data_IF_464402185665
#
_entry.id   IF_464402185665
#
_cell.length_a   1.000
_cell.length_b   1.000
_cell.length_c   1.000
_cell.angle_alpha   90.00
_cell.angle_beta   90.00
_cell.angle_gamma   90.00
#
_symmetry.space_group_name_H-M   'P 1'
#
loop_
_entity.id
_entity.type
_entity.pdbx_description
1 polymer ?
#
# COMPACT_ATOMS: atom_id res chain seq x y z
N UNK A 1 23.56 -1.89 4.31
CA UNK A 1 23.81 -0.80 5.05
C UNK A 1 22.57 -0.54 5.63
N UNK A 2 22.60 -0.50 6.94
CA UNK A 2 20.93 -0.12 7.51
C UNK A 2 21.07 1.39 6.98
N UNK A 3 19.62 1.48 6.30
CA UNK A 3 19.23 3.22 5.68
C UNK A 3 18.94 3.51 7.57
N UNK A 4 19.64 4.67 7.78
CA UNK A 4 19.41 5.29 8.83
C UNK A 4 18.01 6.25 8.65
N UNK A 5 17.08 5.64 8.88
CA UNK A 5 15.38 6.18 8.82
C UNK A 5 15.70 6.80 10.12
N UNK A 6 15.69 8.72 9.70
CA UNK A 6 15.49 9.45 10.49
C UNK A 6 14.00 9.90 10.85
N UNK A 7 13.66 9.06 12.31
CA UNK A 7 12.28 9.08 12.59
C UNK A 7 11.73 10.42 12.53
N UNK A 8 10.87 10.80 11.91
CA UNK A 8 10.11 11.89 11.73
C UNK A 8 9.53 12.58 13.41
N UNK A 9 10.31 13.88 13.46
CA UNK A 9 9.69 14.52 14.57
C UNK A 9 9.16 15.76 14.60
N UNK A 10 7.80 15.95 15.22
CA UNK A 10 7.60 17.22 15.35
C UNK A 10 6.92 17.89 13.62
N UNK A 11 6.82 17.14 12.59
CA UNK A 11 6.36 17.54 11.71
C UNK A 11 5.28 18.67 11.08
N UNK A 12 5.85 19.15 10.27
CA UNK A 12 4.70 20.10 9.59
C UNK A 12 3.25 19.13 8.72
N UNK A 13 2.64 19.87 8.46
CA UNK A 13 1.31 19.68 7.99
C UNK A 13 1.98 18.82 6.71
N UNK A 14 3.04 19.43 5.87
CA UNK A 14 3.20 19.28 4.50
C UNK A 14 3.94 17.77 4.70
N UNK A 15 5.26 17.78 5.51
CA UNK A 15 5.82 16.57 6.21
C UNK A 15 4.44 15.38 6.47
N UNK A 16 3.78 15.78 7.41
CA UNK A 16 2.43 14.80 7.33
C UNK A 16 2.37 13.70 6.12
N UNK A 17 1.70 14.42 5.39
CA UNK A 17 1.19 14.23 3.88
C UNK A 17 2.04 13.60 2.85
N UNK A 18 3.33 13.92 2.63
CA UNK A 18 3.93 13.67 2.40
C UNK A 18 4.48 12.03 3.00
N UNK A 19 4.21 12.21 4.03
CA UNK A 19 4.74 10.37 4.89
C UNK A 19 3.66 9.50 4.78
N UNK A 20 2.64 9.62 4.85
CA UNK A 20 0.99 9.11 4.34
C UNK A 20 1.32 8.40 2.96
N UNK A 21 1.64 9.58 2.05
CA UNK A 21 1.38 9.56 0.59
C UNK A 21 2.74 8.46 0.28
N UNK A 22 3.86 8.33 0.67
CA UNK A 22 5.44 8.02 0.55
C UNK A 22 4.61 6.57 1.60
N UNK A 23 4.40 6.16 2.48
CA UNK A 23 3.97 5.26 3.05
C UNK A 23 3.18 3.86 2.34
N UNK A 24 2.47 4.76 2.01
CA UNK A 24 1.47 3.64 0.96
C UNK A 24 1.57 3.69 -0.03
N UNK A 25 2.64 4.36 -0.88
CA UNK A 25 3.39 3.80 -2.34
C UNK A 25 4.30 3.01 -1.89
N UNK A 26 5.30 3.15 -0.95
CA UNK A 26 6.15 2.39 -0.63
C UNK A 26 5.58 0.85 -1.06
N UNK A 27 4.32 0.15 0.47
CA UNK A 27 3.70 -0.69 0.47
C UNK A 27 3.92 -1.35 -1.12
N UNK A 28 3.12 -0.59 -2.17
CA UNK A 28 2.68 -1.21 -3.41
C UNK A 28 4.02 -1.47 -4.16
N UNK A 29 5.16 -0.32 -3.83
CA UNK A 29 6.54 -1.24 -4.55
C UNK A 29 7.14 -2.20 -4.24
N UNK A 30 6.57 -2.52 -2.89
CA UNK A 30 7.42 -3.49 -2.19
C UNK A 30 6.50 -4.84 -2.74
N UNK A 31 5.07 -4.50 -2.97
CA UNK A 31 4.43 -5.84 -3.13
C UNK A 31 4.50 -6.37 -4.84
N UNK A 32 5.35 -5.37 -5.49
CA UNK A 32 5.57 -6.02 -6.99
C UNK A 32 7.09 -6.27 -6.65
N UNK A 33 8.10 -6.13 -6.14
CA UNK A 33 9.39 -6.46 -5.63
C UNK A 33 9.81 -7.71 -5.66
N UNK A 34 8.75 -8.80 -5.78
CA UNK A 34 8.90 -10.36 -5.57
C UNK A 34 8.99 -10.56 -7.29
N UNK A 35 9.79 -11.90 -6.84
CA UNK A 35 10.22 -12.79 -8.39
C UNK A 35 9.02 -13.33 -9.15
N UNK A 36 8.14 -13.26 -9.96
CA UNK A 36 7.01 -13.17 -10.21
C UNK A 36 7.04 -13.10 -11.70
N UNK A 37 7.08 -14.28 -13.14
CA UNK A 37 7.09 -13.74 -14.15
C UNK A 37 6.42 -12.70 -15.12
N UNK A 38 4.83 -12.45 -14.35
CA UNK A 38 4.35 -12.00 -15.16
C UNK A 38 4.16 -10.74 -14.45
N UNK A 39 4.96 -9.86 -13.42
CA UNK A 39 5.56 -8.44 -12.96
C UNK A 39 5.95 -7.45 -14.02
N UNK A 40 5.32 -6.54 -14.06
CA UNK A 40 5.96 -5.66 -15.32
C UNK A 40 6.29 -3.65 -14.08
N UNK A 41 7.25 -3.66 -13.97
CA UNK A 41 6.91 -1.93 -13.13
C UNK A 41 7.98 -1.20 -14.21
N UNK A 42 7.58 0.21 -14.14
CA UNK A 42 8.36 1.18 -14.58
C UNK A 42 8.93 2.59 -13.53
N UNK A 43 9.68 2.57 -13.54
CA UNK A 43 10.38 3.62 -12.56
C UNK A 43 10.52 4.77 -13.65
N UNK A 44 10.25 6.18 -13.15
CA UNK A 44 10.67 7.06 -13.61
C UNK A 44 10.73 8.35 -12.45
N UNK A 45 11.30 9.51 -13.01
CA UNK A 45 11.02 11.01 -12.33
C UNK A 45 9.16 11.25 -12.36
N UNK A 46 8.20 10.42 -12.85
CA UNK A 46 7.24 11.18 -13.29
C UNK A 46 6.44 9.94 -12.98
N UNK A 47 6.57 9.10 -12.43
CA UNK A 47 5.45 8.35 -11.98
C UNK A 47 6.28 6.77 -11.76
N UNK A 48 5.57 5.70 -10.94
CA UNK A 48 5.79 4.86 -10.91
C UNK A 48 4.66 3.75 -11.29
N UNK A 49 4.69 3.41 -12.08
CA UNK A 49 3.53 2.31 -12.85
C UNK A 49 3.98 0.64 -12.73
N UNK A 50 3.00 -0.07 -11.75
CA UNK A 50 3.14 -1.64 -11.72
C UNK A 50 1.97 -2.40 -12.56
N UNK A 51 2.08 -3.27 -12.83
CA UNK A 51 1.46 -4.73 -13.03
C UNK A 51 1.47 -5.99 -12.93
N UNK A 52 0.56 -6.53 -12.12
CA UNK A 52 1.14 -8.13 -11.55
C UNK A 52 0.45 -9.06 -12.49
N UNK A 53 -0.56 -8.66 -13.59
CA UNK A 53 -0.86 -9.29 -14.90
C UNK A 53 -2.14 -10.34 -14.02
N UNK A 54 -2.34 -9.75 -13.00
CA UNK A 54 -3.69 -10.25 -12.13
C UNK A 54 -4.71 -9.49 -11.85
N UNK A 55 -6.17 -10.07 -12.62
CA UNK A 55 -7.43 -9.00 -12.31
C UNK A 55 -7.87 -8.43 -11.91
N UNK A 56 -7.33 -7.97 -10.95
CA UNK A 56 -7.52 -6.83 -9.66
C UNK A 56 -7.04 -5.40 -9.57
N UNK A 57 -7.75 -4.54 -9.76
CA UNK A 57 -7.35 -3.57 -9.92
C UNK A 57 -6.36 -2.53 -9.37
N UNK A 58 -6.37 -3.10 -7.49
CA UNK A 58 -4.78 -3.46 -6.95
C UNK A 58 -3.86 -3.42 -6.73
N UNK A 59 -3.72 -4.34 -8.09
CA UNK A 59 -2.46 -5.17 -8.18
C UNK A 59 -1.76 -4.54 -9.20
N UNK A 60 -2.33 -3.30 -9.98
CA UNK A 60 -2.06 -3.00 -11.46
C UNK A 60 -2.70 -1.28 -10.96
N UNK A 61 -1.57 -1.00 -10.90
CA UNK A 61 -1.58 0.87 -10.83
C UNK A 61 -0.76 1.77 -11.06
N UNK A 62 -0.66 3.28 -11.16
CA UNK A 62 0.04 4.35 -11.09
C UNK A 62 0.31 5.08 -10.20
N UNK A 63 1.16 5.25 -9.29
CA UNK A 63 1.15 6.16 -8.17
C UNK A 63 2.56 6.95 -8.25
N UNK A 64 2.94 7.74 -7.11
CA UNK A 64 3.96 8.67 -7.32
C UNK A 64 3.85 9.84 -8.67
N UNK A 65 3.03 10.37 -9.07
CA UNK A 65 2.62 10.93 -10.04
C UNK A 65 3.36 12.51 -10.10
N UNK A 66 4.08 12.65 -10.67
CA UNK A 66 4.71 13.85 -10.55
C UNK A 66 5.34 14.40 -12.23
N UNK A 67 4.18 13.86 -13.15
CA UNK A 67 3.66 14.31 -14.55
C UNK A 67 3.89 15.94 -14.84
N UNK A 68 5.02 16.71 -15.80
CA UNK A 68 5.09 18.04 -16.40
C UNK A 68 3.83 17.96 -17.16
N UNK A 69 2.71 19.39 -16.89
CA UNK A 69 1.79 20.15 -17.33
C UNK A 69 1.60 19.62 -18.87
N UNK A 70 2.47 19.78 -19.50
CA UNK A 70 2.70 20.04 -20.96
C UNK A 70 2.52 18.82 -21.51
N UNK A 71 2.93 17.73 -20.74
CA UNK A 71 2.72 15.98 -21.55
C UNK A 71 1.94 15.28 -20.48
N UNK A 72 0.85 15.67 -19.68
CA UNK A 72 0.23 15.22 -18.90
C UNK A 72 -1.17 14.21 -19.32
N UNK A 73 -1.42 14.99 -20.47
CA UNK A 73 -2.57 14.29 -20.95
C UNK A 73 -2.19 13.07 -22.46
N UNK A 74 -1.13 12.99 -22.55
CA UNK A 74 -0.19 11.92 -23.43
C UNK A 74 -0.02 10.81 -22.53
N UNK A 75 0.63 11.51 -21.46
CA UNK A 75 1.10 10.30 -20.68
C UNK A 75 -0.22 9.38 -19.64
N UNK A 76 -1.27 10.03 -19.53
CA UNK A 76 -2.30 9.73 -18.86
C UNK A 76 -2.87 8.51 -20.13
N UNK A 77 -2.93 8.99 -21.32
CA UNK A 77 -3.20 7.87 -22.51
C UNK A 77 -2.30 6.58 -22.84
N UNK A 78 -0.78 6.87 -22.89
CA UNK A 78 0.26 6.06 -22.24
C UNK A 78 -0.25 4.88 -21.24
N UNK A 79 -0.38 5.54 -19.77
CA UNK A 79 -0.56 4.36 -19.32
C UNK A 79 -1.83 3.62 -19.09
N UNK A 80 -3.04 4.70 -19.66
CA UNK A 80 -4.15 3.77 -19.89
C UNK A 80 -3.91 2.77 -21.01
N UNK A 81 -3.74 3.05 -22.02
CA UNK A 81 -3.19 2.42 -23.15
C UNK A 81 -2.36 1.13 -22.60
N UNK A 82 -1.23 0.99 -21.59
CA UNK A 82 -0.47 -0.32 -21.01
C UNK A 82 -1.34 -1.28 -20.91
N UNK A 83 -2.27 -0.71 -19.52
CA UNK A 83 -3.43 -1.44 -19.31
C UNK A 83 -4.32 -2.26 -19.62
N UNK A 84 -5.18 -1.31 -20.87
CA UNK A 84 -5.88 -1.81 -22.19
C UNK A 84 -5.26 -3.28 -22.79
N UNK A 85 -3.71 -3.10 -23.11
CA UNK A 85 -2.75 -3.82 -23.66
C UNK A 85 -2.81 -5.20 -22.84
N UNK A 86 -2.39 -4.86 -21.51
CA UNK A 86 -3.01 -6.23 -20.85
C UNK A 86 -3.89 -6.63 -20.15
N UNK A 87 -5.01 -5.94 -20.65
CA UNK A 87 -5.96 -6.66 -20.58
C UNK A 87 -6.52 -6.17 -18.71
N UNK A 88 -5.99 -5.65 -18.27
CA UNK A 88 -6.06 -5.95 -16.54
C UNK A 88 -6.86 -4.36 -16.10
N UNK A 89 -7.91 -4.18 -14.77
CA UNK A 89 -8.25 -3.60 -14.47
C UNK A 89 -7.30 -2.85 -13.57
N UNK A 90 -7.10 -1.66 -13.49
CA UNK A 90 -5.54 -0.60 -12.73
C UNK A 90 -6.52 0.82 -11.79
N UNK A 91 -5.80 1.26 -10.99
CA UNK A 91 -5.90 2.09 -10.27
C UNK A 91 -5.20 3.65 -10.92
N UNK A 92 -5.36 4.87 -10.66
CA UNK A 92 -4.40 5.89 -10.92
C UNK A 92 -4.43 6.38 -9.20
N UNK A 93 -3.46 6.09 -8.00
CA UNK A 93 -3.59 7.34 -7.01
C UNK A 93 -1.92 8.35 -7.09
N UNK A 94 -3.61 9.10 -7.14
CA UNK A 94 -3.02 10.71 -6.32
C UNK A 94 -3.04 11.16 -5.17
N UNK A 95 -2.24 12.45 -4.54
CA UNK A 95 -2.52 12.87 -3.48
C UNK A 95 -2.02 14.31 -3.61
N UNK A 96 -2.13 14.98 -2.10
CA UNK A 96 -1.27 16.66 -2.44
C UNK A 96 -0.52 16.64 -3.20
N UNK A 97 0.65 15.74 -3.06
CA UNK A 97 2.24 15.79 -3.50
C UNK A 97 1.97 15.91 -5.09
N UNK A 98 0.67 15.30 -5.71
CA UNK A 98 0.99 15.11 -6.88
C UNK A 98 0.89 16.11 -8.19
N UNK A 99 1.42 16.29 -8.94
CA UNK A 99 1.21 17.06 -10.15
C UNK A 99 1.19 16.77 -11.51
N UNK A 100 0.40 17.14 -12.87
CA UNK A 100 0.04 19.10 -11.88
C UNK A 100 -1.24 18.78 -11.16
N UNK A 101 -1.51 20.28 -10.68
CA UNK A 101 -2.61 19.77 -9.56
C UNK A 101 -3.91 19.80 -9.40
N UNK A 102 -4.00 20.00 -11.08
CA UNK A 102 -5.30 19.80 -11.50
C UNK A 102 -5.62 17.78 -11.99
N UNK A 103 -4.76 17.35 -11.98
CA UNK A 103 -4.36 15.35 -12.26
C UNK A 103 -5.30 15.08 -12.44
N UNK A 104 -6.60 15.45 -11.16
CA UNK A 104 -7.50 14.55 -10.40
C UNK A 104 -8.43 15.12 -12.10
N UNK A 105 -8.84 16.00 -12.45
CA UNK A 105 -9.84 16.48 -13.48
C UNK A 105 -9.39 15.58 -14.81
N UNK A 106 -7.96 16.09 -15.09
CA UNK A 106 -7.72 15.30 -16.41
C UNK A 106 -7.98 13.64 -16.17
N UNK A 107 -7.87 12.92 -15.03
CA UNK A 107 -7.93 11.37 -15.17
C UNK A 107 -9.35 11.23 -15.40
N UNK A 108 -10.18 11.94 -14.78
CA UNK A 108 -11.93 11.92 -14.73
C UNK A 108 -12.03 12.73 -16.19
N UNK A 109 -11.91 13.19 -17.04
CA UNK A 109 -12.03 13.33 -18.32
C UNK A 109 -11.82 12.34 -19.26
N UNK A 110 -10.38 11.90 -18.75
CA UNK A 110 -9.99 10.50 -19.71
C UNK A 110 -10.18 9.43 -19.04
N UNK A 111 -11.32 9.24 -18.66
CA UNK A 111 -12.26 8.05 -18.18
C UNK A 111 -12.31 7.33 -17.09
N UNK A 112 -11.48 7.72 -16.27
CA UNK A 112 -11.25 7.35 -14.76
C UNK A 112 -12.35 7.78 -14.00
N UNK A 113 -12.83 6.63 -13.15
CA UNK A 113 -13.89 7.19 -11.88
C UNK A 113 -13.26 7.55 -10.08
N UNK A 114 -13.26 8.53 -9.95
CA UNK A 114 -13.19 9.35 -8.71
C UNK A 114 -12.98 8.47 -7.54
N UNK A 115 -12.13 7.57 -6.28
CA UNK A 115 -12.88 7.48 -5.13
C UNK A 115 -11.83 7.81 -4.22
N UNK A 116 -12.41 8.48 -3.07
CA UNK A 116 -11.46 9.73 -1.91
C UNK A 116 -11.81 8.79 -0.67
N UNK A 117 -10.37 8.57 -0.86
CA UNK A 117 -9.75 7.97 0.87
C UNK A 117 -8.85 8.87 1.72
N UNK A 118 -9.28 8.88 2.83
CA UNK A 118 -9.08 10.24 3.89
C UNK A 118 -7.03 9.57 4.25
N UNK A 119 -6.31 10.72 3.88
CA UNK A 119 -4.85 10.16 4.58
C UNK A 119 -5.12 10.79 6.52
N UNK A 120 -5.14 9.97 7.65
CA UNK A 120 -4.91 9.67 8.63
C UNK A 120 -3.43 10.10 9.17
N UNK A 121 -3.25 10.87 10.55
CA UNK A 121 -2.33 10.54 11.02
C UNK A 121 -2.36 10.64 12.49
N UNK A 122 -1.62 10.19 13.36
CA UNK A 122 -1.77 10.53 14.60
C UNK A 122 0.00 10.93 15.73
N UNK A 123 -0.37 11.35 16.64
CA UNK A 123 1.10 11.66 16.98
C UNK A 123 1.15 10.33 18.03
N UNK A 124 1.94 9.23 17.98
CA UNK A 124 2.21 8.42 19.32
C UNK A 124 2.94 8.92 20.45
N UNK A 125 3.09 10.00 20.46
CA UNK A 125 3.60 10.34 21.68
C UNK A 125 2.78 10.57 22.51
N UNK A 126 1.73 11.10 22.49
CA UNK A 126 0.76 11.65 22.94
C UNK A 126 -0.73 10.96 23.14
N UNK A 127 -0.68 9.80 22.85
CA UNK A 127 -1.29 8.57 22.74
C UNK A 127 -1.51 8.33 23.82
N UNK A 128 -1.92 8.71 25.16
CA UNK A 128 -2.64 8.18 26.42
C UNK A 128 -3.47 6.85 26.08
N UNK A 129 -3.20 5.59 26.08
CA UNK A 129 -3.55 4.58 25.90
C UNK A 129 -3.82 4.46 27.38
N UNK A 130 -4.93 4.52 27.61
CA UNK A 130 -5.22 3.70 29.00
C UNK A 130 -5.25 2.41 28.51
N UNK A 131 -4.30 1.47 28.70
CA UNK A 131 -5.06 0.01 28.10
C UNK A 131 -5.44 -0.43 29.21
N UNK A 132 -7.01 -0.79 28.81
CA UNK A 132 -7.77 -1.89 29.37
C UNK A 132 -7.57 -2.83 28.91
N UNK A 133 -6.96 -3.46 29.78
CA UNK A 133 -6.48 -5.60 29.59
C UNK A 133 -8.08 -5.72 29.36
N UNK A 134 -8.30 -6.09 27.93
CA UNK A 134 -9.48 -6.72 27.11
C UNK A 134 -8.94 -8.27 27.68
N UNK A 135 -9.25 -8.86 28.94
CA UNK A 135 -9.17 -9.78 29.07
C UNK A 135 -8.83 -11.04 28.52
N UNK A 136 -9.54 -10.93 27.16
CA UNK A 136 -10.30 -11.88 26.01
C UNK A 136 -9.20 -11.81 24.76
N UNK A 137 -8.90 -10.40 24.51
CA UNK A 137 -8.35 -10.27 23.36
C UNK A 137 -6.99 -9.83 23.42
N UNK A 138 -6.51 -11.43 22.74
CA UNK A 138 -4.54 -11.75 22.49
C UNK A 138 -4.24 -11.05 21.45
N UNK A 139 -3.18 -10.42 21.06
CA UNK A 139 -2.51 -9.78 20.28
C UNK A 139 -1.36 -10.71 20.00
N UNK A 140 -1.24 -10.94 18.78
CA UNK A 140 0.28 -11.61 18.15
C UNK A 140 1.17 -10.82 17.24
N UNK A 141 2.53 -10.97 17.25
CA UNK A 141 3.37 -10.67 15.64
C UNK A 141 3.24 -12.11 14.96
N UNK A 142 2.84 -11.69 13.85
CA UNK A 142 3.38 -12.34 12.65
C UNK A 142 4.40 -13.00 12.12
N UNK A 143 4.91 -13.87 12.69
CA UNK A 143 6.60 -14.03 12.54
C UNK A 143 6.84 -15.50 12.26
N UNK A 144 5.84 -16.35 11.33
CA UNK A 144 5.99 -17.23 10.61
C UNK A 144 4.99 -17.78 9.87
N UNK A 145 5.19 -19.14 8.88
CA UNK A 145 4.44 -19.07 7.88
C UNK A 145 2.69 -19.66 8.58
N UNK A 146 2.62 -20.20 9.35
CA UNK A 146 1.42 -20.21 10.45
C UNK A 146 0.62 -19.27 10.27
N UNK A 147 1.33 -18.06 11.33
CA UNK A 147 0.62 -16.95 11.43
C UNK A 147 0.08 -16.62 10.30
N UNK A 148 1.17 -16.11 8.83
CA UNK A 148 0.96 -15.69 7.74
C UNK A 148 0.13 -15.94 7.46
N UNK A 149 -0.17 -17.68 7.23
CA UNK A 149 -1.37 -18.26 5.99
C UNK A 149 -3.16 -17.45 7.09
N UNK A 150 -2.72 -17.62 8.48
CA UNK A 150 -3.76 -16.62 9.02
C UNK A 150 -4.04 -15.40 9.32
N UNK A 151 -3.40 -14.63 9.03
CA UNK A 151 -3.45 -13.38 8.72
C UNK A 151 -4.05 -12.94 7.38
N UNK A 152 -3.49 -13.99 6.37
CA UNK A 152 -3.67 -13.07 5.15
C UNK A 152 -5.26 -13.64 4.70
N UNK A 153 -5.81 -14.50 5.50
CA UNK A 153 -7.16 -15.16 5.54
C UNK A 153 -7.55 -14.23 6.25
N UNK A 154 -7.69 -13.71 7.44
CA UNK A 154 -8.72 -13.07 8.66
C UNK A 154 -7.89 -11.27 7.41
N UNK A 155 -7.14 -10.60 6.57
CA UNK A 155 -7.36 -9.48 5.67
C UNK A 155 -8.06 -9.90 4.65
N UNK A 156 -7.61 -10.59 3.95
CA UNK A 156 -9.07 -10.72 2.98
C UNK A 156 -10.27 -11.14 2.96
N UNK A 157 -10.95 -11.90 3.90
CA UNK A 157 -11.84 -11.65 4.56
C UNK A 157 -12.74 -9.66 4.87
N UNK A 158 -11.64 -9.63 5.84
CA UNK A 158 -12.12 -8.06 6.39
C UNK A 158 -12.35 -6.78 5.75
N UNK A 159 -11.45 -7.07 4.55
CA UNK A 159 -11.70 -6.07 3.90
C UNK A 159 -12.64 -6.77 2.48
N UNK A 160 -13.10 -7.74 2.52
CA UNK A 160 -14.10 -8.39 1.54
C UNK A 160 -13.32 -8.88 -0.14
N UNK A 161 -11.70 -9.08 0.00
CA UNK A 161 -11.30 -8.98 -1.21
C UNK A 161 -11.46 -10.72 -1.71
N UNK A 162 -11.07 -10.96 -3.32
CA UNK A 162 -11.99 -12.26 -3.78
C UNK A 162 -10.50 -12.76 -3.47
N UNK A 163 -10.27 -13.66 -2.39
CA UNK A 163 -9.44 -14.34 -1.72
C UNK A 163 -8.92 -15.95 -3.21
N UNK A 164 -9.84 -16.00 -4.53
CA UNK A 164 -9.44 -16.85 -5.25
C UNK A 164 -8.86 -16.33 -6.15
N UNK A 165 -8.69 -15.34 -6.33
CA UNK A 165 -7.53 -14.28 -7.47
C UNK A 165 -6.72 -13.96 -6.75
N UNK A 166 -6.56 -13.34 -5.50
CA UNK A 166 -5.47 -12.74 -4.21
C UNK A 166 -4.79 -13.27 -4.04
N UNK A 167 -5.29 -14.13 -2.73
CA UNK A 167 -4.48 -15.16 -2.11
C UNK A 167 -3.09 -15.57 -1.63
N UNK A 168 -2.55 -16.25 -2.89
CA UNK A 168 -1.50 -16.56 -3.62
C UNK A 168 -0.62 -15.31 -4.30
N UNK A 169 -0.79 -14.44 -4.18
CA UNK A 169 -0.43 -13.25 -4.35
C UNK A 169 0.26 -12.81 -3.12
N UNK A 170 -0.63 -12.24 -2.22
CA UNK A 170 -0.40 -11.55 -0.71
C UNK A 170 0.32 -12.28 -0.26
N UNK A 171 -0.06 -13.67 -0.19
CA UNK A 171 1.15 -14.64 0.93
C UNK A 171 2.37 -14.66 -0.07
N UNK A 172 2.08 -14.62 -1.18
CA UNK A 172 3.83 -14.74 -1.22
C UNK A 172 4.89 -13.08 -1.02
N UNK A 173 3.78 -12.33 -1.65
CA UNK A 173 4.26 -10.66 -1.01
C UNK A 173 4.73 -10.20 0.19
N UNK A 174 3.43 -10.72 1.12
CA UNK A 174 3.81 -10.50 2.32
C UNK A 174 4.77 -11.41 2.99
N UNK A 175 5.07 -12.60 2.91
CA UNK A 175 6.02 -13.65 3.31
C UNK A 175 7.01 -13.13 3.23
N UNK A 176 7.76 -12.36 1.99
CA UNK A 176 8.63 -11.88 1.89
C UNK A 176 9.13 -10.31 2.23
N UNK A 177 7.51 -9.29 2.74
CA UNK A 177 7.99 -8.15 3.76
C UNK A 177 8.27 -8.17 4.81
N UNK A 178 7.35 -9.89 5.56
CA UNK A 178 7.63 -9.78 6.69
C UNK A 178 8.48 -10.59 7.56
N UNK A 179 8.89 -11.63 6.64
CA UNK A 179 9.08 -13.38 7.34
C UNK A 179 11.17 -13.46 6.62
N UNK A 180 11.59 -12.43 6.21
CA UNK A 180 13.19 -12.40 5.67
C UNK A 180 13.83 -11.73 6.79
N UNK A 181 15.40 -12.07 6.46
CA UNK A 181 16.29 -11.87 7.96
C UNK A 181 16.31 -10.23 8.22
N UNK A 182 15.28 -9.49 7.27
CA UNK A 182 15.88 -7.47 7.76
C UNK A 182 13.77 -7.34 7.21
N UNK A 183 13.06 -7.76 8.21
CA UNK A 183 11.62 -7.44 7.23
C UNK A 183 11.62 -6.00 6.90
N UNK A 184 10.76 -5.31 6.17
CA UNK A 184 10.21 -4.04 6.11
C UNK A 184 8.85 -3.65 6.41
N UNK A 185 8.14 -4.29 7.20
CA UNK A 185 7.24 -4.06 7.78
C UNK A 185 7.04 -4.89 9.20
N UNK A 186 5.88 -4.73 9.79
CA UNK A 186 5.24 -5.94 11.02
C UNK A 186 3.75 -5.94 10.65
N UNK A 187 3.58 -7.21 11.07
CA UNK A 187 1.99 -8.07 10.81
C UNK A 187 1.50 -8.23 11.90
N UNK A 188 0.43 -7.70 12.37
CA UNK A 188 -0.40 -8.18 13.69
C UNK A 188 -1.46 -9.01 13.72
N UNK A 189 -1.78 -10.07 14.81
CA UNK A 189 -3.41 -10.70 14.63
C UNK A 189 -3.79 -10.57 15.95
N UNK A 190 -4.97 -10.34 15.86
CA UNK A 190 -5.92 -10.44 17.28
C UNK A 190 -6.78 -11.54 17.19
N UNK A 191 -6.41 -12.18 18.27
CA UNK A 191 -7.51 -13.25 18.62
C UNK A 191 -8.64 -13.09 19.82
N UNK A 192 -9.73 -13.48 19.76
CA UNK A 192 -10.94 -13.43 21.23
C UNK A 192 -11.29 -14.47 20.95
N UNK A 193 -11.40 -14.98 21.93
CA UNK A 193 -11.44 -16.85 22.59
C UNK A 193 -10.96 -17.42 21.78
N UNK A 194 -9.95 -17.36 20.80
CA UNK A 194 -8.74 -18.07 20.61
C UNK A 194 -9.53 -18.48 18.82
N UNK A 195 -9.94 -17.12 18.40
CA UNK A 195 -10.69 -17.34 17.33
C UNK A 195 -10.35 -15.92 16.77
N UNK A 196 -9.31 -15.69 15.42
CA UNK A 196 -8.75 -14.87 14.91
C UNK A 196 -9.96 -13.74 14.45
N UNK A 197 -9.78 -12.36 14.93
CA UNK A 197 -11.03 -11.60 15.02
C UNK A 197 -10.20 -9.95 13.77
N UNK A 198 -9.42 -9.78 13.61
CA UNK A 198 -8.71 -8.69 13.67
C UNK A 198 -7.36 -8.83 12.86
N UNK A 199 -6.60 -8.15 12.08
CA UNK A 199 -5.27 -8.16 11.04
C UNK A 199 -4.62 -6.56 11.46
N UNK A 200 -3.62 -6.24 11.42
CA UNK A 200 -2.84 -5.05 10.80
C UNK A 200 -1.49 -5.17 9.92
N UNK A 201 -1.09 -4.51 9.37
CA UNK A 201 0.17 -4.26 9.08
C UNK A 201 0.68 -2.89 9.16
N UNK A 202 1.80 -2.69 9.37
CA UNK A 202 2.70 -1.65 9.66
C UNK A 202 3.96 -1.71 8.82
N UNK A 203 4.19 0.03 7.77
CA UNK A 203 5.30 -0.02 7.30
C UNK A 203 6.09 0.85 7.82
N UNK A 204 7.17 0.90 8.32
CA UNK A 204 7.93 2.24 8.40
C UNK A 204 8.73 3.16 7.91
N UNK A 205 7.99 3.40 6.64
CA UNK A 205 8.84 4.63 5.77
C UNK A 205 8.71 5.64 6.03
N UNK A 206 8.95 6.66 5.62
CA UNK A 206 8.81 8.29 5.54
C UNK A 206 9.32 8.41 7.32
N UNK A 207 9.78 7.88 8.16
CA UNK A 207 10.42 8.14 9.21
C UNK A 207 9.00 7.53 10.46
N UNK A 208 7.62 7.26 9.93
CA UNK A 208 6.56 7.00 10.21
C UNK A 208 6.30 5.56 10.28
N UNK A 209 5.36 5.38 11.21
CA UNK A 209 4.41 3.85 11.06
C UNK A 209 3.48 4.02 10.34
N UNK A 210 2.98 3.39 9.24
CA UNK A 210 1.77 3.45 8.44
C UNK A 210 1.58 2.02 8.05
#
# INVERSE_FOLDING_TARGET
MRQIITILKNPNQSEIEHAIEFNFYELFRALVTIDLEDIEYEETDEFFRYSTGIPFFLLNGVIDSHIPSEVAIKKIEENITFFEKRQVPFLWMIGPSSSPKNMGELLINNGLILNKQPGMAYNLKILGAERELLNKVEIIKVENVETLKVWNDVVLTGFALPKEIISDFFYKAFSFMLLNDTPSASAFLAYYDGNPVASSVVCYEAGVAG
#
